data_IF_512144969523
#
_entry.id   IF_512144969523
#
_cell.length_a   1.000
_cell.length_b   1.000
_cell.length_c   1.000
_cell.angle_alpha   90.00
_cell.angle_beta   90.00
_cell.angle_gamma   90.00
#
_symmetry.space_group_name_H-M   'P 1'
#
loop_
_entity.id
_entity.type
_entity.pdbx_description
1 polymer ?
#
# COMPACT_ATOMS: atom_id res chain seq x y z
N UNK A 1 10.59 -46.94 -9.17
CA UNK A 1 10.74 -45.35 -9.25
C UNK A 1 10.79 -44.24 -10.23
N UNK A 2 9.87 -43.34 -10.00
CA UNK A 2 9.56 -42.06 -11.27
C UNK A 2 9.41 -41.31 -10.44
N UNK A 3 10.22 -40.40 -11.57
CA UNK A 3 10.51 -39.06 -10.96
C UNK A 3 9.13 -38.44 -10.98
N UNK A 4 8.10 -38.11 -10.41
CA UNK A 4 7.53 -36.76 -10.41
C UNK A 4 7.91 -35.61 -10.59
N UNK A 5 7.13 -34.91 -11.88
CA UNK A 5 7.62 -33.30 -12.76
C UNK A 5 7.75 -32.45 -11.64
N UNK A 6 8.96 -31.71 -10.96
CA UNK A 6 8.36 -30.50 -11.02
C UNK A 6 7.31 -29.34 -12.58
N UNK A 7 6.26 -29.24 -12.52
CA UNK A 7 5.51 -28.03 -12.90
C UNK A 7 6.34 -26.74 -12.75
N UNK A 8 7.33 -26.33 -13.87
CA UNK A 8 7.08 -25.39 -14.63
C UNK A 8 6.19 -24.30 -13.81
N UNK A 9 6.94 -23.80 -13.72
CA UNK A 9 5.80 -22.25 -13.05
C UNK A 9 5.55 -21.61 -14.96
N UNK A 10 4.45 -22.07 -15.50
CA UNK A 10 4.07 -21.42 -16.39
C UNK A 10 3.72 -19.96 -16.32
N UNK A 11 4.20 -18.96 -16.85
CA UNK A 11 3.54 -17.78 -16.77
C UNK A 11 2.38 -17.00 -16.51
N UNK A 12 1.63 -16.11 -15.29
CA UNK A 12 0.88 -15.77 -15.18
C UNK A 12 0.00 -16.07 -16.42
N UNK A 13 -1.38 -16.30 -16.33
CA UNK A 13 -2.70 -16.07 -17.62
C UNK A 13 -2.56 -15.04 -17.56
N UNK A 14 -3.33 -14.85 -18.87
CA UNK A 14 -4.31 -13.31 -19.06
C UNK A 14 -5.43 -12.57 -18.02
N UNK A 15 -5.63 -13.62 -17.52
CA UNK A 15 -6.45 -13.22 -16.16
C UNK A 15 -5.33 -12.86 -15.02
N UNK A 16 -4.49 -13.39 -14.41
CA UNK A 16 -3.71 -12.59 -13.43
C UNK A 16 -3.37 -12.00 -13.80
N UNK A 17 -2.74 -12.02 -14.90
CA UNK A 17 -2.28 -9.97 -15.23
C UNK A 17 -3.21 -9.32 -15.18
N UNK A 18 -4.80 -9.57 -15.54
CA UNK A 18 -5.55 -8.74 -15.14
C UNK A 18 -6.24 -7.93 -13.72
N UNK A 19 -6.27 -9.48 -13.13
CA UNK A 19 -6.07 -9.10 -12.02
C UNK A 19 -5.17 -8.18 -11.19
N UNK A 20 -4.28 -8.47 -11.47
CA UNK A 20 -3.10 -7.59 -11.37
C UNK A 20 -3.37 -6.32 -11.26
N UNK A 21 -3.59 -6.10 -12.36
CA UNK A 21 -3.61 -4.65 -12.98
C UNK A 21 -4.78 -4.06 -12.55
N UNK A 22 -5.76 -4.95 -12.10
CA UNK A 22 -7.03 -3.92 -11.59
C UNK A 22 -7.29 -3.71 -9.87
N UNK A 23 -6.76 -5.28 -9.20
CA UNK A 23 -6.75 -4.83 -8.01
C UNK A 23 -5.61 -4.12 -7.42
N UNK A 24 -4.91 -3.45 -7.88
CA UNK A 24 -3.30 -2.88 -7.01
C UNK A 24 -3.75 -1.61 -7.50
N UNK A 25 -3.36 -1.08 -6.43
CA UNK A 25 -3.32 0.77 -6.79
C UNK A 25 -1.61 1.23 -5.75
N UNK A 26 -0.41 1.93 -6.88
CA UNK A 26 0.54 2.24 -6.33
C UNK A 26 0.79 3.59 -6.18
N UNK A 27 1.00 4.30 -5.47
CA UNK A 27 0.74 6.06 -5.46
C UNK A 27 2.12 6.47 -4.65
N UNK A 28 2.79 7.37 -4.78
CA UNK A 28 3.70 8.70 -4.16
C UNK A 28 2.82 9.49 -3.21
N UNK A 29 3.25 9.54 -2.04
CA UNK A 29 2.50 10.12 -0.92
C UNK A 29 2.42 12.20 -1.86
N UNK A 30 0.68 12.60 -1.34
CA UNK A 30 1.10 13.68 -1.62
C UNK A 30 -0.37 14.27 -0.55
N UNK A 31 0.56 15.75 -0.20
CA UNK A 31 -0.42 16.68 0.07
C UNK A 31 -1.45 17.26 -0.66
N UNK A 32 -2.13 17.97 -0.13
CA UNK A 32 -3.88 18.94 -1.08
C UNK A 32 -2.73 20.07 -1.90
N UNK A 33 -3.40 21.15 -2.46
CA UNK A 33 -2.82 22.38 -3.17
C UNK A 33 -1.99 23.06 -2.12
N UNK A 34 -2.56 22.92 -0.88
CA UNK A 34 -2.25 24.49 -0.02
C UNK A 34 -0.73 23.71 0.88
N UNK A 35 -0.26 22.58 0.34
CA UNK A 35 0.83 22.20 1.19
C UNK A 35 2.41 22.81 1.36
N UNK A 36 2.76 23.55 1.54
CA UNK A 36 4.41 24.49 1.87
C UNK A 36 5.01 23.53 1.68
N UNK A 37 5.39 22.54 1.77
CA UNK A 37 6.50 21.58 1.17
C UNK A 37 6.40 22.01 -0.09
N UNK A 38 5.16 21.57 -0.88
CA UNK A 38 5.19 21.66 -2.16
C UNK A 38 4.97 23.07 -2.82
N UNK A 39 4.89 24.19 -2.58
CA UNK A 39 5.62 25.38 -2.67
C UNK A 39 6.43 25.59 -2.95
N UNK A 40 7.58 24.93 -1.80
CA UNK A 40 8.82 24.85 -1.72
C UNK A 40 9.66 23.93 -2.63
N UNK A 41 8.85 23.20 -3.84
CA UNK A 41 9.26 22.05 -4.64
C UNK A 41 9.84 20.89 -4.23
N UNK A 42 9.65 20.46 -2.77
CA UNK A 42 10.18 19.49 -2.06
C UNK A 42 9.15 18.52 -1.87
N UNK A 43 10.23 17.47 -1.89
CA UNK A 43 9.12 16.02 -2.09
C UNK A 43 8.54 15.80 -0.34
N UNK A 44 7.40 15.28 -0.32
CA UNK A 44 6.65 15.39 0.65
C UNK A 44 7.21 13.51 1.59
N UNK A 45 7.60 13.16 2.33
CA UNK A 45 8.22 12.26 2.77
C UNK A 45 6.91 11.63 3.97
N UNK A 46 6.58 10.05 4.02
CA UNK A 46 5.74 10.03 4.46
C UNK A 46 6.75 8.79 5.54
N UNK A 47 6.59 8.46 6.78
CA UNK A 47 7.22 7.71 7.52
C UNK A 47 5.93 6.93 8.16
N UNK A 48 4.87 6.82 7.84
CA UNK A 48 3.77 5.88 8.58
C UNK A 48 3.89 4.45 8.22
N UNK A 49 3.91 3.78 9.68
CA UNK A 49 4.06 2.53 9.60
C UNK A 49 2.35 1.38 10.03
N UNK A 50 1.74 1.48 9.09
CA UNK A 50 0.37 1.30 9.41
C UNK A 50 -0.06 0.74 7.75
N UNK A 51 -1.34 -0.15 8.14
CA UNK A 51 -1.71 -1.42 7.48
C UNK A 51 -3.17 -1.18 7.83
N UNK A 52 -4.50 -1.51 7.25
CA UNK A 52 -5.96 -1.01 7.51
C UNK A 52 -5.88 -2.40 6.62
N UNK A 53 -6.75 -3.28 6.93
CA UNK A 53 -7.71 -4.32 6.46
C UNK A 53 -9.46 -4.30 6.42
N UNK A 54 -10.10 -4.41 5.85
CA UNK A 54 -11.49 -4.79 5.40
C UNK A 54 -12.50 -3.95 6.46
N UNK A 55 -11.67 -2.52 6.45
CA UNK A 55 -12.12 -1.65 7.76
C UNK A 55 -12.17 -2.14 8.79
N UNK A 56 -12.32 -2.96 9.64
CA UNK A 56 -11.93 -3.72 10.34
C UNK A 56 -11.11 -4.17 11.74
N UNK A 57 -9.71 -4.17 10.87
CA UNK A 57 -8.32 -4.37 11.71
C UNK A 57 -7.41 -3.45 11.12
N UNK A 58 -6.74 -2.50 12.08
CA UNK A 58 -5.29 -2.46 11.39
C UNK A 58 -4.60 -2.47 12.84
N UNK A 59 -2.67 -1.78 11.75
CA UNK A 59 -2.09 -1.54 12.42
C UNK A 59 -1.36 -0.18 12.83
N UNK A 60 -0.84 0.26 14.02
CA UNK A 60 0.10 0.81 14.10
C UNK A 60 1.34 0.86 15.23
N UNK A 61 2.41 0.93 14.92
CA UNK A 61 3.42 1.31 15.37
C UNK A 61 4.92 1.67 14.79
N UNK A 62 6.18 0.74 15.43
CA UNK A 62 7.55 1.37 14.50
C UNK A 62 7.87 0.07 13.59
N UNK A 63 7.38 -0.98 13.22
CA UNK A 63 8.24 -1.78 12.39
C UNK A 63 7.46 -1.59 10.81
N UNK A 64 8.21 -0.82 10.30
CA UNK A 64 8.27 -1.04 8.94
C UNK A 64 7.71 -2.19 8.35
N UNK A 65 7.06 -1.98 6.87
CA UNK A 65 6.68 -3.38 6.66
C UNK A 65 8.09 -3.72 5.47
N UNK A 66 9.48 -3.01 5.27
CA UNK A 66 10.39 -3.12 4.88
C UNK A 66 11.27 -4.16 5.39
N UNK A 67 12.23 -4.84 5.17
CA UNK A 67 12.88 -5.92 5.86
C UNK A 67 13.48 -4.73 7.17
N UNK A 68 13.67 -5.29 8.07
CA UNK A 68 14.51 -5.10 8.69
C UNK A 68 14.65 -5.66 10.23
N UNK A 69 16.17 -5.34 10.86
CA UNK A 69 16.22 -6.36 12.46
C UNK A 69 16.27 -5.64 13.71
N UNK A 70 15.30 -4.44 13.57
CA UNK A 70 15.23 -3.54 14.37
C UNK A 70 14.59 -4.11 15.52
N UNK A 71 14.32 -3.43 17.05
CA UNK A 71 13.68 -3.76 17.83
C UNK A 71 12.89 -2.89 17.34
N UNK A 72 11.21 -3.63 17.62
CA UNK A 72 9.87 -2.67 17.22
C UNK A 72 9.04 -3.01 17.87
N UNK A 73 7.96 -2.27 18.08
CA UNK A 73 6.94 -2.11 18.77
C UNK A 73 5.45 -1.98 18.29
N UNK A 74 4.53 -2.17 18.23
CA UNK A 74 3.53 -1.55 17.66
C UNK A 74 1.83 -2.53 18.11
N UNK A 75 0.63 -2.30 17.80
CA UNK A 75 -0.64 -3.14 18.26
C UNK A 75 -1.15 -2.96 16.87
N UNK A 76 -1.85 -4.64 16.83
CA UNK A 76 -2.82 -4.78 16.03
C UNK A 76 -4.04 -4.36 16.66
N UNK A 77 -5.36 -3.60 16.31
CA UNK A 77 -6.40 -3.22 16.50
C UNK A 77 -7.96 -3.77 15.87
N UNK A 78 -8.18 -4.89 16.10
CA UNK A 78 -9.71 -5.53 15.66
C UNK A 78 -11.00 -4.83 16.21
N UNK A 79 -11.38 -3.57 15.89
CA UNK A 79 -12.26 -2.92 16.22
C UNK A 79 -12.88 -1.87 14.81
N UNK A 80 -14.15 -2.34 14.30
CA UNK A 80 -14.78 -1.72 13.18
C UNK A 80 -15.25 -0.18 13.39
N UNK A 81 -14.99 0.24 14.52
CA UNK A 81 -15.52 1.78 14.81
C UNK A 81 -14.15 2.68 15.08
N UNK A 82 -12.78 2.08 15.27
CA UNK A 82 -11.35 2.43 15.28
C UNK A 82 -11.22 2.51 14.03
N UNK A 83 -11.04 1.41 13.30
CA UNK A 83 -10.94 1.07 11.96
C UNK A 83 -12.04 1.90 10.81
N UNK A 84 -12.85 2.48 10.88
CA UNK A 84 -13.48 3.39 10.04
C UNK A 84 -13.35 4.70 10.48
N UNK A 85 -12.76 5.02 11.65
CA UNK A 85 -12.44 6.49 12.19
C UNK A 85 -11.01 6.42 11.03
N UNK A 86 -10.12 5.71 11.67
CA UNK A 86 -8.54 5.72 11.00
C UNK A 86 -8.78 5.59 9.53
N UNK A 87 -9.41 4.99 8.98
CA UNK A 87 -9.77 5.32 7.15
C UNK A 87 -10.16 7.06 7.02
N UNK A 88 -10.83 7.09 7.35
CA UNK A 88 -11.64 8.69 7.36
C UNK A 88 -10.52 9.42 7.30
N UNK A 89 -9.79 9.50 8.81
CA UNK A 89 -9.48 10.52 9.15
C UNK A 89 -7.78 10.48 8.05
N UNK A 90 -7.22 9.52 7.96
CA UNK A 90 -6.14 9.02 7.53
C UNK A 90 -5.69 8.37 6.04
N UNK A 91 -6.65 7.18 5.97
CA UNK A 91 -7.05 6.64 4.79
C UNK A 91 -7.97 7.57 3.32
N UNK A 92 -8.55 8.13 3.40
CA UNK A 92 -9.42 8.67 2.92
C UNK A 92 -8.61 10.15 2.32
N UNK A 93 -8.24 11.05 2.90
CA UNK A 93 -7.31 12.47 2.90
C UNK A 93 -6.28 11.87 2.11
N UNK A 94 -5.42 10.49 2.14
CA UNK A 94 -4.13 9.87 1.39
C UNK A 94 -4.85 9.64 0.30
N UNK A 95 -5.82 8.84 0.07
CA UNK A 95 -6.27 8.54 -1.43
C UNK A 95 -6.40 10.01 -2.25
N UNK A 96 -7.37 10.75 -1.69
CA UNK A 96 -7.52 11.81 -2.11
C UNK A 96 -6.47 12.65 -2.70
N UNK A 97 -5.55 12.90 -2.09
CA UNK A 97 -4.65 14.14 -2.29
C UNK A 97 -3.11 12.77 -3.51
N UNK A 98 -3.41 11.68 -2.96
CA UNK A 98 -2.04 10.91 -3.93
C UNK A 98 -2.09 10.13 -4.37
N UNK A 99 -3.97 10.22 -5.31
CA UNK A 99 -4.33 8.80 -6.54
C UNK A 99 -3.91 9.69 -7.46
N UNK A 100 -3.50 11.18 -8.00
CA UNK A 100 -2.77 11.70 -9.13
C UNK A 100 -1.39 11.18 -9.33
N UNK A 101 -0.94 10.80 -8.27
CA UNK A 101 0.26 10.18 -8.17
C UNK A 101 0.97 8.44 -8.64
N UNK A 102 -0.52 8.17 -9.01
CA UNK A 102 -0.76 6.97 -9.25
C UNK A 102 0.33 6.40 -10.20
N UNK A 103 1.23 5.54 -10.25
CA UNK A 103 1.98 4.58 -11.56
C UNK A 103 0.91 3.89 -11.48
N UNK A 104 0.94 3.68 -13.21
CA UNK A 104 -0.13 3.39 -14.20
C UNK A 104 0.93 2.08 -14.30
N UNK A 105 0.82 0.78 -13.88
CA UNK A 105 0.99 -0.52 -14.36
C UNK A 105 0.97 -0.89 -15.87
N UNK A 106 -0.21 -0.31 -16.23
CA UNK A 106 -0.28 -0.46 -17.75
C UNK A 106 0.94 0.23 -18.52
N UNK A 107 1.58 1.30 -18.16
CA UNK A 107 2.77 1.90 -18.78
C UNK A 107 4.26 0.90 -18.34
N UNK A 108 3.94 -0.11 -17.45
CA UNK A 108 5.20 -1.21 -16.93
C UNK A 108 5.17 -2.12 -18.42
N UNK A 109 5.95 -1.81 -19.70
CA UNK A 109 6.00 -3.19 -20.08
C UNK A 109 6.61 -4.09 -19.62
N UNK A 110 6.16 -5.51 -19.77
CA UNK A 110 6.97 -6.48 -18.78
C UNK A 110 7.71 -7.33 -20.07
#
# INVERSE_FOLDING_TARGET
>A
MSWHQLKACTGPSTADITWFLHGIRILLFAGDSDCPVKAKKRAIALHTKVFLVDDAVFYIGSRNLYPTSLQNFGYVVENSAAAKHFKTAFFDPLWKYSKEAAINASKCEI
#
